data_IF_691553758858
#
_entry.id   IF_691553758858
#
_cell.length_a   1.000
_cell.length_b   1.000
_cell.length_c   1.000
_cell.angle_alpha   90.00
_cell.angle_beta   90.00
_cell.angle_gamma   90.00
#
_symmetry.space_group_name_H-M   'P 1'
#
loop_
_entity.id
_entity.type
_entity.pdbx_description
1 polymer ?
#
# COMPACT_ATOMS: atom_id res chain seq x y z
N UNK A 1 15.15 21.37 0.51
CA UNK A 1 13.59 20.96 0.36
C UNK A 1 13.25 19.51 -0.51
N UNK A 2 13.51 18.69 -0.11
CA UNK A 2 13.22 17.22 -1.15
C UNK A 2 11.73 17.01 -1.40
N UNK A 3 11.85 17.31 -2.76
CA UNK A 3 10.05 17.19 -3.50
C UNK A 3 10.37 15.52 -3.70
N UNK A 4 10.20 15.10 -2.87
CA UNK A 4 9.50 13.61 -3.12
C UNK A 4 8.65 14.05 -4.08
N UNK A 5 8.04 13.47 -5.30
CA UNK A 5 6.94 13.92 -5.84
C UNK A 5 6.18 12.90 -5.09
N UNK A 6 4.78 13.57 -4.65
CA UNK A 6 3.76 12.98 -4.01
C UNK A 6 3.31 11.87 -5.07
N UNK A 7 4.11 10.60 -5.45
CA UNK A 7 3.45 9.72 -6.03
C UNK A 7 3.17 8.66 -4.95
N UNK A 8 1.87 8.41 -5.89
CA UNK A 8 0.53 7.76 -4.73
C UNK A 8 1.15 6.35 -5.01
N UNK A 9 0.66 5.66 -3.48
CA UNK A 9 0.69 3.92 -3.98
C UNK A 9 -0.17 3.48 -4.40
N UNK A 10 -0.42 1.76 -4.38
CA UNK A 10 -1.57 1.40 -4.94
C UNK A 10 -2.83 1.49 -4.25
N UNK A 11 -2.94 2.06 -3.32
CA UNK A 11 -4.15 2.32 -2.47
C UNK A 11 -4.88 3.59 -3.04
N UNK A 12 -4.38 4.35 -3.88
CA UNK A 12 -4.96 5.11 -4.91
C UNK A 12 -6.38 5.03 -5.13
N UNK A 13 -6.70 3.59 -5.51
CA UNK A 13 -7.75 2.83 -6.32
C UNK A 13 -8.78 2.38 -5.58
N UNK A 14 -8.33 2.33 -3.83
CA UNK A 14 -9.30 1.78 -2.86
C UNK A 14 -10.48 3.08 -2.68
N UNK A 15 -11.43 2.75 -2.43
CA UNK A 15 -12.70 3.65 -2.12
C UNK A 15 -13.46 4.02 -0.51
N UNK A 16 -12.31 2.95 0.22
CA UNK A 16 -12.34 3.67 1.28
C UNK A 16 -11.38 4.42 1.95
N UNK A 17 -12.01 5.80 2.61
CA UNK A 17 -11.39 6.90 2.99
C UNK A 17 -10.50 6.80 4.00
N UNK A 18 -9.93 5.45 4.63
CA UNK A 18 -9.06 5.32 5.29
C UNK A 18 -8.18 4.56 4.60
N UNK A 19 -8.01 4.00 3.82
CA UNK A 19 -7.15 3.59 2.69
C UNK A 19 -6.63 4.78 2.04
N UNK A 20 -7.35 5.64 1.46
CA UNK A 20 -6.49 6.93 0.47
C UNK A 20 -6.22 7.46 1.08
N UNK A 21 -6.35 7.95 2.55
CA UNK A 21 -5.57 8.19 3.49
C UNK A 21 -3.87 8.27 3.55
N UNK A 22 -3.80 6.87 3.31
CA UNK A 22 -2.55 6.29 3.45
C UNK A 22 -1.57 5.91 1.92
N UNK A 23 -2.95 6.62 0.89
CA UNK A 23 -2.41 6.81 -0.45
C UNK A 23 -0.64 7.18 -0.92
N UNK A 24 -0.35 8.34 -0.21
CA UNK A 24 0.88 9.32 -0.32
C UNK A 24 2.09 8.31 0.64
N UNK A 25 1.44 7.35 1.20
CA UNK A 25 2.63 7.38 2.16
C UNK A 25 3.87 6.75 1.75
N UNK A 26 4.69 6.90 1.81
CA UNK A 26 6.17 6.38 1.32
C UNK A 26 6.53 4.72 1.19
N UNK A 27 5.61 3.96 1.81
CA UNK A 27 5.62 2.91 1.33
C UNK A 27 4.53 1.99 0.69
N UNK A 28 5.38 1.37 -0.21
CA UNK A 28 4.27 0.80 -0.80
C UNK A 28 3.34 0.05 -0.77
N UNK A 29 2.35 0.81 -0.22
CA UNK A 29 0.74 -0.29 0.38
C UNK A 29 0.30 -0.97 -0.62
N UNK A 30 0.02 -2.00 -0.83
CA UNK A 30 -1.07 -3.20 -1.25
C UNK A 30 -2.13 -2.99 -0.90
N UNK A 31 -3.53 -2.92 -0.75
CA UNK A 31 -4.61 -3.70 -0.86
C UNK A 31 -4.59 -5.01 -0.69
N UNK A 32 -5.06 -5.80 0.09
CA UNK A 32 -5.56 -7.12 0.38
C UNK A 32 -6.28 -7.77 -0.94
N UNK A 33 -5.14 -8.58 -1.36
CA UNK A 33 -5.46 -9.31 -3.04
C UNK A 33 -4.24 -9.91 -3.30
N UNK A 34 -4.63 -10.55 -4.17
CA UNK A 34 -3.53 -11.99 -4.68
C UNK A 34 -2.36 -11.36 -5.14
N UNK A 35 -2.63 -10.07 -5.46
CA UNK A 35 -1.08 -9.75 -6.68
C UNK A 35 -0.11 -9.80 -5.26
N UNK A 36 -0.61 -8.86 -3.97
CA UNK A 36 0.32 -8.90 -3.02
C UNK A 36 1.04 -10.15 -2.19
N UNK A 37 0.32 -11.29 -2.55
CA UNK A 37 0.56 -12.88 -2.04
C UNK A 37 1.66 -13.32 -3.05
N UNK A 38 1.56 -12.51 -4.42
CA UNK A 38 1.98 -13.52 -5.40
C UNK A 38 3.78 -12.78 -5.42
N UNK A 39 3.42 -11.16 -5.10
CA UNK A 39 4.83 -10.29 -5.15
C UNK A 39 5.29 -11.06 -3.99
N UNK A 40 4.79 -11.00 -2.89
CA UNK A 40 5.54 -11.90 -1.56
C UNK A 40 6.44 -12.97 -2.32
N UNK A 41 5.40 -14.05 -2.05
CA UNK A 41 5.87 -15.25 -2.59
C UNK A 41 6.93 -15.61 -4.00
N UNK A 42 7.19 -14.16 -4.92
CA UNK A 42 7.84 -14.41 -6.13
C UNK A 42 9.30 -13.97 -5.41
N UNK A 43 9.08 -13.49 -4.21
CA UNK A 43 10.25 -12.33 -3.88
C UNK A 43 11.11 -12.74 -2.78
N UNK A 44 10.27 -14.04 -2.23
CA UNK A 44 10.35 -14.55 -1.08
C UNK A 44 10.34 -13.86 0.57
N UNK A 45 9.82 -12.82 0.34
CA UNK A 45 9.43 -12.06 1.65
C UNK A 45 8.20 -11.79 1.98
N UNK A 46 8.40 -11.63 3.66
CA UNK A 46 7.36 -12.29 4.71
C UNK A 46 5.99 -10.61 4.34
N UNK A 47 4.99 -10.78 4.48
CA UNK A 47 3.74 -10.04 4.40
C UNK A 47 3.54 -9.06 5.71
N UNK A 48 3.90 -7.81 5.99
CA UNK A 48 3.71 -7.15 7.02
C UNK A 48 1.88 -6.55 7.04
N UNK A 49 1.29 -7.04 7.47
CA UNK A 49 -0.06 -6.67 7.28
C UNK A 49 -0.58 -5.76 8.25
N UNK A 50 -0.74 -4.74 8.28
CA UNK A 50 -1.48 -3.47 8.81
C UNK A 50 -3.32 -3.37 8.90
N UNK A 51 -4.04 -3.31 10.06
CA UNK A 51 -5.73 -3.62 9.76
C UNK A 51 -5.51 -2.39 10.84
N UNK A 52 -6.65 -0.99 10.54
CA UNK A 52 -7.01 -0.30 10.94
C UNK A 52 -8.59 -0.31 10.79
N UNK A 53 -9.34 0.63 11.83
CA UNK A 53 -10.45 0.98 11.57
C UNK A 53 -10.74 2.74 11.86
N UNK A 54 -11.89 2.57 11.47
CA UNK A 54 -12.46 4.18 11.26
C UNK A 54 -13.48 4.96 11.92
#
# INVERSE_FOLDING_TARGET
MNTAENVPNRLINEKSPYLLQHAYNPVDWFPWCEEAFAKAKAEDKPIFLSIGYS
#
